data_IF_486384607332
#
_entry.id   IF_486384607332
#
_cell.length_a   1.000
_cell.length_b   1.000
_cell.length_c   1.000
_cell.angle_alpha   90.00
_cell.angle_beta   90.00
_cell.angle_gamma   90.00
#
_symmetry.space_group_name_H-M   'P 1'
#
loop_
_entity.id
_entity.type
_entity.pdbx_description
1 polymer ?
#
# COMPACT_ATOMS: atom_id res chain seq x y z
N UNK A 1 -24.97 0.48 -2.51
CA UNK A 1 -24.57 1.32 -3.00
C UNK A 1 -23.30 2.04 -1.97
N UNK A 2 -23.27 2.55 -1.18
CA UNK A 2 -22.59 3.28 -0.48
C UNK A 2 -21.37 2.33 -0.34
N UNK A 3 -21.27 1.06 0.16
CA UNK A 3 -19.16 -0.18 0.16
C UNK A 3 -19.34 0.27 -1.13
N UNK A 4 -19.91 0.20 -2.34
CA UNK A 4 -19.02 -0.06 -3.47
C UNK A 4 -18.43 1.10 -3.65
N UNK A 5 -19.26 2.02 -3.89
CA UNK A 5 -18.53 3.57 -4.05
C UNK A 5 -17.41 4.01 -2.87
N UNK A 6 -17.41 3.51 -2.09
CA UNK A 6 -16.39 4.26 -0.92
C UNK A 6 -15.34 3.22 -1.31
N UNK A 7 -15.73 1.97 -1.54
CA UNK A 7 -14.54 1.02 -2.20
C UNK A 7 -13.74 1.42 -3.28
N UNK A 8 -14.04 1.85 -4.41
CA UNK A 8 -13.69 2.93 -5.47
C UNK A 8 -13.11 4.07 -5.07
N UNK A 9 -13.54 4.62 -4.27
CA UNK A 9 -12.50 6.01 -3.43
C UNK A 9 -11.27 5.98 -2.92
N UNK A 10 -11.54 4.44 -2.60
CA UNK A 10 -10.33 3.81 -1.59
C UNK A 10 -9.51 2.99 -2.78
N UNK A 11 -9.80 2.81 -3.96
CA UNK A 11 -8.79 2.36 -4.71
C UNK A 11 -8.21 3.48 -5.05
N UNK A 12 -8.79 5.08 -5.71
CA UNK A 12 -7.77 5.96 -5.77
C UNK A 12 -6.99 6.49 -4.77
N UNK A 13 -7.64 6.36 -3.34
CA UNK A 13 -6.50 7.06 -2.37
C UNK A 13 -5.18 5.81 -2.42
N UNK A 14 -5.40 4.55 -2.62
CA UNK A 14 -4.37 3.76 -2.75
C UNK A 14 -3.84 4.19 -3.75
N UNK A 15 -3.41 4.47 -5.03
CA UNK A 15 -2.99 4.90 -6.41
C UNK A 15 -2.59 5.66 -5.81
N UNK A 16 -3.44 7.14 -5.68
CA UNK A 16 -2.38 8.52 -4.75
C UNK A 16 -1.87 8.32 -4.10
N UNK A 17 -1.48 7.38 -3.10
CA UNK A 17 -0.48 7.02 -1.85
C UNK A 17 0.66 6.78 -2.31
N UNK A 18 0.09 5.60 -3.58
CA UNK A 18 1.15 4.79 -3.81
C UNK A 18 2.45 6.02 -4.81
N UNK A 19 1.00 6.35 -5.54
CA UNK A 19 2.08 7.37 -6.32
C UNK A 19 3.07 8.61 -5.72
N UNK A 20 2.76 9.21 -4.99
CA UNK A 20 3.37 10.22 -3.86
C UNK A 20 4.51 9.27 -3.09
N UNK A 21 4.23 8.28 -2.50
CA UNK A 21 4.81 7.51 -1.43
C UNK A 21 5.82 7.14 -2.24
N UNK A 22 6.03 6.31 -3.47
CA UNK A 22 7.04 5.77 -4.17
C UNK A 22 7.25 7.22 -5.24
N UNK A 23 7.05 8.18 -5.01
CA UNK A 23 7.55 9.15 -6.18
C UNK A 23 9.58 9.35 -5.73
N UNK A 24 10.36 8.98 -6.49
CA UNK A 24 11.59 9.14 -6.56
C UNK A 24 12.25 10.54 -5.71
N UNK A 25 11.51 11.69 -5.55
CA UNK A 25 11.55 12.77 -5.03
C UNK A 25 11.74 12.88 -3.27
N UNK A 26 10.85 11.39 -2.80
CA UNK A 26 10.66 11.81 -1.39
C UNK A 26 11.26 10.72 -0.81
N UNK A 27 11.58 11.14 0.43
CA UNK A 27 12.59 9.84 1.38
C UNK A 27 12.48 8.49 1.10
N UNK A 28 10.75 8.28 1.10
CA UNK A 28 10.74 6.77 0.48
C UNK A 28 10.67 5.98 -0.59
N UNK A 29 10.64 7.25 -1.95
CA UNK A 29 10.98 6.51 -2.88
C UNK A 29 12.06 6.57 -3.14
N UNK A 30 13.58 7.39 -2.74
CA UNK A 30 14.80 7.02 -2.84
C UNK A 30 15.03 5.24 -1.92
N UNK A 31 14.36 5.21 -1.06
CA UNK A 31 14.57 3.73 -0.58
C UNK A 31 13.95 3.08 -1.55
N UNK A 32 12.74 2.69 -1.87
CA UNK A 32 12.56 2.12 -3.40
C UNK A 32 13.57 2.05 -4.31
N UNK A 33 13.82 3.41 -4.97
CA UNK A 33 14.98 3.21 -6.20
C UNK A 33 16.21 2.29 -5.52
N UNK A 34 16.66 2.73 -4.47
CA UNK A 34 17.56 2.01 -4.23
C UNK A 34 17.29 0.55 -3.75
N UNK A 35 16.41 0.09 -3.47
CA UNK A 35 15.87 -1.51 -3.44
C UNK A 35 15.92 -2.20 -4.90
N UNK A 36 15.63 -1.26 -6.20
CA UNK A 36 15.95 -1.64 -6.96
C UNK A 36 16.85 -1.56 -7.95
N UNK A 37 17.82 -0.97 -7.18
CA UNK A 37 19.30 -0.73 -7.61
C UNK A 37 19.48 0.51 -8.61
N UNK A 38 18.46 1.36 -8.64
CA UNK A 38 18.67 2.46 -9.66
C UNK A 38 19.70 3.63 -8.86
N UNK A 39 19.91 3.39 -8.12
CA UNK A 39 20.92 4.10 -7.33
C UNK A 39 22.52 4.25 -7.97
N UNK A 40 22.86 2.86 -8.08
CA UNK A 40 24.28 2.25 -8.90
C UNK A 40 24.20 2.16 -10.75
N UNK A 41 23.35 2.53 -11.52
CA UNK A 41 22.80 2.56 -12.38
C UNK A 41 23.27 3.99 -13.13
N UNK A 42 24.24 3.61 -14.67
CA UNK A 42 24.31 5.05 -14.91
C UNK A 42 22.51 5.35 -16.05
N UNK A 43 22.41 6.67 -16.19
CA UNK A 43 21.30 7.03 -16.86
C UNK A 43 20.60 6.28 -18.34
N UNK A 44 21.90 5.70 -19.00
CA UNK A 44 21.29 4.79 -20.10
C UNK A 44 20.90 3.18 -19.81
N UNK A 45 21.58 2.77 -18.42
CA UNK A 45 21.09 1.44 -18.11
C UNK A 45 19.89 1.70 -17.33
N UNK A 46 19.86 3.08 -17.17
CA UNK A 46 18.18 3.10 -16.15
C UNK A 46 17.23 3.39 -16.98
N UNK A 47 17.25 4.04 -18.70
CA UNK A 47 16.52 3.86 -19.31
C UNK A 47 16.27 2.42 -20.14
N UNK A 48 17.50 1.88 -20.38
CA UNK A 48 17.20 0.17 -21.02
C UNK A 48 16.12 -0.39 -19.76
N UNK A 49 16.41 -0.74 -18.68
CA UNK A 49 15.58 -1.45 -18.00
C UNK A 49 14.17 -1.18 -17.61
N UNK A 50 13.84 0.73 -17.57
CA UNK A 50 12.22 1.06 -18.06
C UNK A 50 12.22 0.83 -19.15
N UNK A 51 12.62 0.09 -20.68
CA UNK A 51 11.80 -0.28 -21.60
C UNK A 51 11.39 -1.48 -21.40
N UNK A 52 12.39 -2.04 -20.61
CA UNK A 52 12.52 -3.81 -20.94
C UNK A 52 11.20 -3.99 -20.21
N UNK A 53 10.98 -3.07 -18.56
CA UNK A 53 9.70 -3.43 -17.59
C UNK A 53 8.42 -2.77 -18.28
N UNK A 54 8.43 -1.95 -19.33
CA UNK A 54 7.24 -1.39 -20.24
C UNK A 54 6.46 -2.57 -20.63
N UNK A 55 6.55 -3.33 -21.20
CA UNK A 55 5.58 -4.34 -21.81
C UNK A 55 4.86 -5.33 -20.63
N UNK A 56 5.64 -5.41 -18.75
CA UNK A 56 5.13 -5.98 -18.08
C UNK A 56 4.66 -4.94 -17.40
N UNK A 57 4.37 -4.02 -16.90
CA UNK A 57 3.44 -2.55 -16.19
C UNK A 57 2.34 -3.02 -16.49
N UNK A 58 1.49 -3.44 -17.73
CA UNK A 58 0.04 -3.72 -17.63
C UNK A 58 -0.48 -4.99 -16.58
N UNK A 59 0.25 -5.48 -16.33
CA UNK A 59 0.00 -6.69 -15.65
C UNK A 59 0.12 -6.37 -14.25
N UNK A 60 1.30 -5.93 -13.97
CA UNK A 60 1.67 -5.20 -12.29
C UNK A 60 0.94 -4.24 -12.02
N UNK A 61 0.78 -3.05 -13.08
CA UNK A 61 -0.87 -2.26 -12.45
C UNK A 61 -2.11 -3.08 -12.40
N UNK A 62 -2.52 -3.91 -13.17
CA UNK A 62 -3.31 -4.23 -12.86
C UNK A 62 -3.63 -5.19 -11.82
N UNK A 63 -2.32 -5.92 -11.30
CA UNK A 63 -2.76 -6.81 -9.88
C UNK A 63 -2.17 -5.44 -8.90
N UNK A 64 -1.80 -4.49 -9.01
CA UNK A 64 -2.07 -3.46 -7.91
C UNK A 64 -3.38 -3.22 -7.50
N UNK A 65 -4.01 -3.02 -8.79
CA UNK A 65 -5.23 -2.24 -8.81
C UNK A 65 -6.57 -3.01 -7.97
N UNK A 66 -6.34 -4.65 -7.97
CA UNK A 66 -6.92 -5.77 -7.84
C UNK A 66 -6.83 -6.08 -6.04
N UNK A 67 -5.77 -6.01 -5.82
CA UNK A 67 -4.88 -5.64 -4.10
C UNK A 67 -5.19 -4.65 -3.66
N UNK A 68 -5.14 -3.61 -4.39
CA UNK A 68 -6.32 -1.97 -3.77
C UNK A 68 -7.63 -2.36 -3.61
N UNK A 69 -8.36 -2.70 -4.43
CA UNK A 69 -9.53 -3.02 -4.15
C UNK A 69 -9.76 -4.14 -3.17
N UNK A 70 -9.69 -4.92 -2.95
CA UNK A 70 -9.41 -6.08 -2.10
C UNK A 70 -9.48 -5.27 -0.35
N UNK A 71 -8.14 -4.54 -0.59
CA UNK A 71 -7.96 -3.80 0.41
C UNK A 71 -8.72 -2.90 1.50
N UNK A 72 -9.30 -2.25 -0.13
CA UNK A 72 -10.19 -0.80 0.31
C UNK A 72 -11.85 -1.94 0.81
N UNK A 73 -11.62 -2.64 -0.37
CA UNK A 73 -12.83 -3.31 0.55
C UNK A 73 -13.51 -3.82 1.77
N UNK A 74 -12.34 -4.53 1.90
CA UNK A 74 -12.61 -5.26 3.14
C UNK A 74 -12.65 -4.18 4.09
N UNK A 75 -11.21 -2.93 4.21
CA UNK A 75 -11.47 -2.23 5.07
C UNK A 75 -12.98 -1.04 5.66
N UNK A 76 -13.32 -0.65 3.99
CA UNK A 76 -14.84 -0.17 3.99
C UNK A 76 -15.81 -1.17 4.80
N UNK A 77 -15.78 -2.60 4.60
CA UNK A 77 -16.78 -3.17 4.85
C UNK A 77 -16.88 -3.48 6.19
N UNK A 78 -15.85 -3.73 6.74
CA UNK A 78 -15.30 -4.15 8.28
C UNK A 78 -16.13 -2.76 8.94
N UNK A 79 -15.60 -1.72 8.82
CA UNK A 79 -15.92 -0.28 9.41
C UNK A 79 -17.32 -0.18 9.82
N UNK A 80 -17.80 0.01 8.05
CA UNK A 80 -19.43 -0.16 8.33
C UNK A 80 -20.08 -1.00 8.83
N UNK A 81 -19.68 -2.48 8.83
CA UNK A 81 -20.50 -3.40 9.17
C UNK A 81 -20.92 -3.64 10.69
N UNK A 82 -19.23 -2.98 11.16
CA UNK A 82 -19.05 -2.77 12.97
C UNK A 82 -20.21 -1.41 13.50
N UNK A 83 -19.98 -0.32 12.98
CA UNK A 83 -20.89 0.37 13.41
C UNK A 83 -22.51 0.25 12.92
N UNK A 84 -22.30 -0.29 12.33
CA UNK A 84 -24.00 -0.74 11.84
C UNK A 84 -24.51 -1.33 12.39
N UNK A 85 -23.70 -2.37 13.76
CA UNK A 85 -24.10 -3.06 14.46
C UNK A 85 -23.77 -2.94 15.70
N UNK A 86 -23.47 -0.91 16.13
CA UNK A 86 -23.28 -0.80 17.49
C UNK A 86 -22.36 -0.69 18.16
N UNK A 87 -21.22 -0.72 16.87
CA UNK A 87 -19.83 -0.95 18.05
C UNK A 87 -19.33 0.75 17.26
N UNK A 88 -18.48 1.38 18.06
CA UNK A 88 -18.36 2.68 17.94
C UNK A 88 -17.48 2.98 17.26
N UNK A 89 -17.28 3.99 16.24
CA UNK A 89 -16.87 4.08 14.93
C UNK A 89 -14.48 4.37 15.58
N UNK A 90 -14.43 4.08 16.88
CA UNK A 90 -13.07 4.50 17.17
C UNK A 90 -12.53 3.09 17.02
N UNK A 91 -13.41 2.32 17.70
CA UNK A 91 -12.87 0.38 17.92
C UNK A 91 -13.46 0.11 16.32
N UNK A 92 -14.22 0.25 15.88
CA UNK A 92 -14.53 -0.15 14.34
C UNK A 92 -12.99 0.04 13.26
N UNK A 93 -12.55 1.52 13.54
CA UNK A 93 -11.04 1.65 12.92
C UNK A 93 -10.18 1.09 12.89
N UNK A 94 -10.41 0.17 14.63
CA UNK A 94 -9.20 -0.83 14.81
C UNK A 94 -9.04 -2.16 14.51
N UNK A 95 -10.09 -2.37 13.91
CA UNK A 95 -10.22 -4.00 12.89
C UNK A 95 -9.32 -4.15 12.09
N UNK A 96 -9.26 -2.94 11.34
CA UNK A 96 -8.52 -3.37 9.88
C UNK A 96 -7.29 -2.67 10.28
N UNK A 97 -6.63 -1.84 10.93
CA UNK A 97 -5.37 -1.26 11.55
C UNK A 97 -4.84 -3.14 12.34
N UNK A 98 -5.38 -3.65 12.91
CA UNK A 98 -5.07 -4.73 13.88
C UNK A 98 -4.79 -5.88 12.47
N UNK A 99 -5.38 -6.08 11.40
CA UNK A 99 -5.55 -6.48 10.18
C UNK A 99 -4.23 -6.42 10.26
N UNK A 100 -3.99 -5.01 9.74
CA UNK A 100 -2.58 -4.77 8.74
C UNK A 100 -1.48 -5.56 10.07
N UNK A 101 -1.51 -4.71 11.15
CA UNK A 101 -0.54 -5.57 12.29
C UNK A 101 -0.25 -7.08 12.32
N UNK A 102 -1.53 -7.87 12.50
CA UNK A 102 -1.05 -9.27 12.30
C UNK A 102 -1.22 -9.55 10.96
N UNK A 103 -1.30 -9.30 10.17
CA UNK A 103 -1.40 -10.22 9.12
C UNK A 103 -0.67 -10.08 7.66
N UNK A 104 -0.55 -8.45 7.20
CA UNK A 104 0.20 -7.86 6.40
C UNK A 104 1.76 -7.10 6.93
N UNK A 105 2.07 -6.30 8.17
CA UNK A 105 3.27 -6.56 8.46
C UNK A 105 4.30 -7.37 8.85
N UNK A 106 4.21 -8.51 8.93
CA UNK A 106 4.68 -10.01 9.58
C UNK A 106 4.49 -10.95 7.85
N UNK A 107 3.80 -10.86 6.58
CA UNK A 107 4.17 -10.89 5.99
C UNK A 107 5.02 -10.15 4.77
N UNK A 108 4.76 -8.82 5.21
CA UNK A 108 5.78 -7.70 4.41
C UNK A 108 7.15 -8.25 4.55
N UNK A 109 7.80 -8.28 6.53
CA UNK A 109 8.84 -8.53 6.82
C UNK A 109 8.93 -10.00 6.48
N UNK A 110 8.40 -11.23 6.55
CA UNK A 110 8.65 -12.57 5.72
C UNK A 110 9.50 -12.34 4.59
N UNK A 111 8.56 -11.84 3.84
CA UNK A 111 9.27 -11.06 2.50
C UNK A 111 10.74 -10.33 2.47
N UNK A 112 10.72 -10.01 3.17
CA UNK A 112 11.70 -9.33 3.20
C UNK A 112 13.32 -9.97 3.76
N UNK A 113 12.86 -10.48 5.48
CA UNK A 113 14.03 -12.01 5.36
C UNK A 113 14.49 -12.92 4.39
N UNK A 114 13.50 -13.68 3.81
CA UNK A 114 13.72 -14.52 2.88
C UNK A 114 13.63 -13.88 1.62
N UNK A 115 14.07 -12.77 1.38
CA UNK A 115 14.41 -11.92 0.42
C UNK A 115 15.98 -11.75 0.47
N UNK A 116 16.57 -11.31 -0.66
CA UNK A 116 17.82 -11.14 -0.99
C UNK A 116 18.02 -9.55 -0.53
N UNK A 117 17.19 -8.71 0.18
CA UNK A 117 17.88 -7.46 0.68
C UNK A 117 18.24 -7.88 2.03
N UNK A 118 19.53 -7.13 2.41
CA UNK A 118 20.32 -7.19 4.09
C UNK A 118 20.20 -5.90 4.29
N UNK A 119 20.21 -5.93 5.90
CA UNK A 119 20.94 -4.92 6.65
C UNK A 119 19.93 -3.86 6.81
N UNK A 120 20.52 -2.77 6.85
CA UNK A 120 19.82 -1.49 7.12
C UNK A 120 18.63 -1.40 6.01
N UNK A 121 18.86 -1.47 4.47
CA UNK A 121 18.37 -1.12 3.46
C UNK A 121 17.14 -2.63 3.86
N UNK A 122 17.10 -3.50 4.34
CA UNK A 122 15.98 -4.37 4.64
C UNK A 122 14.96 -3.90 5.19
N UNK A 123 15.21 -3.05 6.52
CA UNK A 123 14.49 -2.76 7.77
C UNK A 123 14.06 -1.03 7.19
N UNK A 124 14.52 -0.11 6.53
CA UNK A 124 13.88 0.57 5.73
C UNK A 124 13.11 0.43 4.69
N UNK A 125 12.82 -0.66 4.15
CA UNK A 125 11.92 -1.25 2.76
C UNK A 125 11.03 -1.76 3.81
N UNK A 126 11.23 -2.14 4.53
CA UNK A 126 10.34 -2.53 5.83
C UNK A 126 9.40 -1.66 6.24
N UNK A 127 9.62 -1.06 6.85
CA UNK A 127 9.13 0.43 7.40
C UNK A 127 8.46 1.13 6.56
N UNK A 128 8.88 1.38 4.89
CA UNK A 128 8.40 2.04 4.06
C UNK A 128 7.15 1.42 3.34
N UNK A 129 7.37 -0.17 3.06
CA UNK A 129 6.21 -0.60 2.53
C UNK A 129 4.71 -0.91 3.40
N UNK A 130 5.26 -1.14 4.69
CA UNK A 130 4.19 -1.53 5.89
C UNK A 130 3.40 0.10 6.04
N UNK A 131 4.26 1.04 6.57
CA UNK A 131 3.62 2.36 6.68
C UNK A 131 2.60 2.60 5.59
N UNK A 132 3.42 2.50 3.89
CA UNK A 132 2.28 3.16 3.16
C UNK A 132 0.78 2.38 3.25
N UNK A 133 0.98 1.07 3.43
CA UNK A 133 -0.15 0.43 3.47
C UNK A 133 -1.11 0.66 4.72
N UNK A 134 -1.02 1.24 5.89
CA UNK A 134 -1.17 1.78 7.28
C UNK A 134 -1.55 2.82 6.65
N UNK A 135 -1.19 4.09 6.34
CA UNK A 135 -1.86 5.57 5.88
C UNK A 135 -2.66 5.33 4.74
N UNK A 136 -2.41 4.22 4.55
CA UNK A 136 -3.98 3.97 2.85
C UNK A 136 -5.08 3.35 4.20
N UNK A 137 -4.74 2.71 4.86
CA UNK A 137 -5.97 2.13 5.61
C UNK A 137 -6.60 3.30 6.39
N UNK A 138 -5.82 3.57 6.97
CA UNK A 138 -6.14 5.31 7.94
C UNK A 138 -6.74 6.48 6.76
N UNK A 139 -6.40 6.27 5.88
CA UNK A 139 -7.17 7.42 4.93
C UNK A 139 -8.50 7.10 3.96
N UNK A 140 -8.40 5.68 4.00
CA UNK A 140 -9.88 5.11 3.64
C UNK A 140 -10.87 5.27 4.56
N UNK A 141 -10.46 5.28 6.06
CA UNK A 141 -10.93 4.91 7.45
C UNK A 141 -11.82 6.12 7.36
N UNK A 142 -11.09 7.26 7.86
CA UNK A 142 -11.30 8.82 7.20
C UNK A 142 -12.32 8.89 6.62
N UNK A 143 -11.90 8.57 4.93
CA UNK A 143 -13.09 8.49 4.41
C UNK A 143 -14.87 8.16 4.85
N UNK A 144 -14.32 6.61 4.80
CA UNK A 144 -15.49 5.88 5.34
C UNK A 144 -16.25 6.99 6.43
N UNK A 145 -15.71 7.55 7.26
CA UNK A 145 -16.20 8.48 8.81
C UNK A 145 -16.91 9.56 8.35
N UNK A 146 -17.11 10.30 7.48
CA UNK A 146 -17.46 11.29 6.59
C UNK A 146 -18.70 10.55 6.27
N UNK A 147 -18.81 9.14 6.09
CA UNK A 147 -20.40 9.03 5.54
C UNK A 147 -21.23 7.75 6.31
N UNK A 148 -20.65 7.75 7.80
CA UNK A 148 -21.48 6.84 8.80
C UNK A 148 -22.26 8.17 9.57
#
# INVERSE_FOLDING_TARGET
MTILLLSLAGVVISVVVGMLWYNPSTPMGRIHMRYLGFDILSPEEQKKLIEEAKPKMPKIYTGQILFSLLTSTFTVFVITMSVQNGVPLAMAVMFPVLGWLCFTAPAVGGGILWGNTEGELAWKRFFSETLCTLVTILLIALLVSFFL
#
